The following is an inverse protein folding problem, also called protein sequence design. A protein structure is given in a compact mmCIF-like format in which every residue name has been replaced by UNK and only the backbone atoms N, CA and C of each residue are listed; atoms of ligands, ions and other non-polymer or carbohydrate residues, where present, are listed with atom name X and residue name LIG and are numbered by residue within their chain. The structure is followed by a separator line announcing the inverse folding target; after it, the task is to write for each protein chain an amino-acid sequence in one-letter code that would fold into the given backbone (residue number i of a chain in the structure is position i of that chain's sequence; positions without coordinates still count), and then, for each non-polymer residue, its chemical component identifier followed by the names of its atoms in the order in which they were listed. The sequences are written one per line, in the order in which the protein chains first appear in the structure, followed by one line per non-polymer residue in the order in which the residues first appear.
data_IF_962596358845
#
_entry.id   IF_962596358845
#
_cell.length_a   1.000
_cell.length_b   1.000
_cell.length_c   1.000
_cell.angle_alpha   90.00
_cell.angle_beta   90.00
_cell.angle_gamma   90.00
#
_symmetry.space_group_name_H-M   'P 1'
#
loop_
_entity.id
_entity.type
_entity.pdbx_description
1 polymer ?
#
# COMPACT_ATOMS: atom_id res chain seq x y z
N UNK A 1 48.59 55.51 -16.01
CA UNK A 1 50.22 55.59 -15.08
C UNK A 1 49.59 54.99 -13.36
N UNK A 2 50.34 53.79 -13.44
CA UNK A 2 50.60 53.51 -11.73
C UNK A 2 48.91 52.72 -11.00
N UNK A 3 48.91 51.93 -11.01
CA UNK A 3 49.96 50.60 -10.53
C UNK A 3 49.78 50.44 -8.67
N UNK A 4 49.26 49.66 -8.84
CA UNK A 4 49.20 48.78 -7.06
C UNK A 4 48.50 49.42 -6.27
N UNK A 5 47.86 48.45 -5.01
CA UNK A 5 47.97 46.91 -4.64
C UNK A 5 47.44 46.75 -3.78
N UNK A 6 46.84 44.97 -3.02
CA UNK A 6 46.10 44.51 -1.85
C UNK A 6 45.05 44.43 -1.90
N UNK A 7 44.25 43.79 -1.78
CA UNK A 7 44.37 42.79 -0.40
C UNK A 7 43.81 41.29 -0.93
N UNK A 8 44.39 40.25 -1.07
CA UNK A 8 43.98 38.92 -0.67
C UNK A 8 43.15 38.80 0.65
N UNK A 9 42.08 38.30 0.67
CA UNK A 9 40.55 37.66 1.12
C UNK A 9 40.55 36.19 0.62
N UNK A 10 40.99 35.41 0.18
CA UNK A 10 40.41 34.07 0.13
C UNK A 10 40.26 34.03 1.64
N UNK A 11 38.88 34.00 1.70
CA UNK A 11 37.16 33.44 2.62
C UNK A 11 37.59 31.89 1.70
N UNK A 12 37.93 31.17 1.96
CA UNK A 12 38.05 29.31 2.54
C UNK A 12 36.77 29.11 3.60
N UNK A 13 35.45 29.59 2.85
CA UNK A 13 34.22 28.97 3.81
C UNK A 13 34.70 27.49 3.70
N UNK A 14 34.92 27.07 4.79
CA UNK A 14 35.41 25.53 4.58
C UNK A 14 33.93 24.79 4.63
N UNK A 15 33.55 24.39 3.68
CA UNK A 15 32.95 23.27 3.49
C UNK A 15 33.08 22.20 4.41
N UNK A 16 32.43 22.36 5.49
CA UNK A 16 32.45 20.86 6.35
C UNK A 16 32.04 20.05 6.00
N UNK A 17 33.13 18.94 5.44
CA UNK A 17 32.86 17.57 4.58
C UNK A 17 31.67 16.93 5.94
N UNK A 18 31.23 17.21 6.78
CA UNK A 18 30.54 16.71 7.65
C UNK A 18 29.30 17.25 8.34
N UNK A 19 28.47 18.21 6.77
CA UNK A 19 27.48 18.20 7.25
C UNK A 19 26.07 18.11 5.74
N UNK A 20 26.68 17.24 5.27
CA UNK A 20 26.14 16.24 4.61
C UNK A 20 25.64 14.79 5.53
N UNK A 21 24.79 14.86 6.07
CA UNK A 21 24.13 13.62 6.77
C UNK A 21 22.73 14.22 5.68
N UNK A 22 22.61 13.52 4.62
CA UNK A 22 21.66 13.33 4.31
C UNK A 22 20.09 12.62 5.11
N UNK A 23 19.90 13.09 5.95
CA UNK A 23 18.06 13.15 6.33
C UNK A 23 17.67 12.32 5.38
N UNK A 24 17.90 11.52 5.42
CA UNK A 24 16.85 10.09 4.72
C UNK A 24 15.54 10.09 6.47
N UNK A 25 14.97 10.75 5.30
CA UNK A 25 13.26 10.60 5.90
C UNK A 25 12.70 9.63 6.12
N UNK A 26 13.26 8.54 7.25
CA UNK A 26 12.15 7.58 7.34
C UNK A 26 10.86 8.01 7.78
N UNK A 27 10.13 7.31 7.14
CA UNK A 27 8.57 7.85 7.20
C UNK A 27 8.08 7.58 8.70
N UNK A 28 7.14 8.48 9.65
CA UNK A 28 7.03 8.39 10.97
C UNK A 28 6.04 6.48 11.32
N UNK A 29 6.30 6.15 12.11
CA UNK A 29 6.00 4.38 12.40
C UNK A 29 4.35 4.95 12.64
N UNK A 30 3.79 4.41 12.35
CA UNK A 30 2.37 3.79 12.29
C UNK A 30 1.32 2.70 12.31
N UNK A 31 0.46 2.91 13.01
CA UNK A 31 -0.02 0.76 13.79
C UNK A 31 -1.45 1.28 13.41
N UNK A 32 -2.30 0.02 14.26
CA UNK A 32 -3.80 0.25 13.97
C UNK A 32 -4.09 0.34 15.72
N UNK A 33 -3.22 0.81 16.94
CA UNK A 33 -3.45 0.78 18.45
C UNK A 33 -3.09 2.08 18.89
N UNK A 34 -3.41 2.55 20.24
CA UNK A 34 -2.41 3.38 20.75
C UNK A 34 -2.08 4.47 20.29
N UNK A 35 -0.71 5.12 20.53
CA UNK A 35 -0.49 6.59 20.07
C UNK A 35 0.13 6.61 18.69
N UNK A 36 -0.08 5.41 18.09
CA UNK A 36 0.35 5.58 16.58
C UNK A 36 -1.00 4.99 15.70
N UNK A 37 -2.06 4.59 16.42
CA UNK A 37 -3.20 4.29 16.04
C UNK A 37 -3.82 5.48 14.89
N UNK A 38 -5.23 4.96 14.10
CA UNK A 38 -5.98 5.73 13.25
C UNK A 38 -6.14 6.86 13.51
N UNK A 39 -6.75 7.42 14.60
CA UNK A 39 -6.79 8.58 15.61
C UNK A 39 -5.65 9.53 15.61
N UNK A 40 -5.19 9.03 15.02
CA UNK A 40 -3.43 10.01 15.17
C UNK A 40 -2.70 9.77 14.03
N UNK A 41 -2.67 9.29 12.76
CA UNK A 41 -2.35 9.14 11.80
C UNK A 41 -1.94 10.42 11.04
N UNK A 42 -2.62 12.02 11.20
CA UNK A 42 -2.28 12.85 10.78
C UNK A 42 -1.30 13.46 11.38
N UNK A 43 -1.08 13.34 12.50
CA UNK A 43 0.01 14.39 13.36
C UNK A 43 1.52 13.02 13.40
N UNK A 44 1.55 12.05 13.08
CA UNK A 44 2.67 11.49 12.79
C UNK A 44 3.54 12.03 12.13
N UNK A 45 3.13 12.52 10.98
CA UNK A 45 3.83 12.86 9.68
C UNK A 45 3.16 13.51 9.13
N UNK A 46 3.95 14.97 8.61
CA UNK A 46 3.23 16.45 7.69
C UNK A 46 2.43 15.61 6.57
N UNK A 47 2.74 14.98 5.69
CA UNK A 47 2.76 13.95 4.53
C UNK A 47 1.45 13.27 4.94
N UNK A 48 1.13 12.54 6.25
CA UNK A 48 0.12 12.27 6.20
C UNK A 48 -1.67 13.42 6.97
N UNK A 49 -1.39 14.27 6.22
CA UNK A 49 -2.51 15.53 6.95
C UNK A 49 -3.93 15.40 6.07
N UNK A 50 -4.09 14.16 4.78
CA UNK A 50 -5.30 13.99 4.53
C UNK A 50 -5.81 13.04 5.25
N UNK A 51 -5.36 12.13 6.31
CA UNK A 51 -5.92 11.15 7.05
C UNK A 51 -6.99 12.02 7.70
N UNK A 52 -6.27 13.35 8.17
CA UNK A 52 -7.54 14.09 9.22
C UNK A 52 -8.30 15.16 8.05
N UNK A 53 -8.00 15.51 7.41
CA UNK A 53 -8.40 16.49 6.85
C UNK A 53 -9.19 15.78 5.34
N UNK A 54 -9.23 15.00 4.67
CA UNK A 54 -9.18 14.15 3.58
C UNK A 54 -10.96 14.19 3.81
N UNK A 55 -11.56 14.44 2.52
CA UNK A 55 -13.21 14.04 2.43
C UNK A 55 -13.56 12.99 1.48
N UNK A 56 -12.48 12.23 1.08
CA UNK A 56 -12.51 11.50 0.40
C UNK A 56 -11.52 10.08 0.82
N UNK A 57 -11.73 9.70 1.71
CA UNK A 57 -10.78 8.83 2.67
C UNK A 57 -11.42 7.44 2.47
N UNK A 58 -10.84 6.16 2.48
CA UNK A 58 -11.58 4.76 3.11
C UNK A 58 -10.60 4.15 3.98
N UNK A 59 -11.38 3.30 4.74
CA UNK A 59 -12.60 2.77 3.74
C UNK A 59 -14.34 3.51 4.39
N UNK A 60 -15.24 2.79 4.22
CA UNK A 60 -16.40 3.47 3.90
C UNK A 60 -17.40 2.22 4.44
N UNK A 61 -18.17 2.65 5.27
CA UNK A 61 -20.09 2.16 5.28
C UNK A 61 -20.80 2.43 3.99
N UNK A 62 -20.77 1.34 3.47
CA UNK A 62 -21.52 1.27 2.33
C UNK A 62 -23.05 0.61 2.73
N UNK A 63 -23.81 1.96 2.87
CA UNK A 63 -25.30 1.92 2.56
C UNK A 63 -25.99 1.72 1.99
N UNK A 64 -26.02 2.82 0.95
CA UNK A 64 -27.09 2.36 -0.23
C UNK A 64 -26.01 2.18 -1.15
N UNK A 65 -26.24 2.27 -2.72
CA UNK A 65 -25.45 2.52 -3.62
C UNK A 65 -26.55 3.22 -4.92
N UNK A 66 -26.86 3.41 -5.87
CA UNK A 66 -27.29 4.10 -7.24
C UNK A 66 -26.81 3.18 -7.95
N UNK A 67 -28.37 2.81 -8.66
CA UNK A 67 -27.82 1.91 -10.16
C UNK A 67 -27.60 2.78 -11.29
N UNK A 68 -26.49 2.79 -11.99
CA UNK A 68 -25.49 3.67 -12.69
C UNK A 68 -25.17 1.98 -13.81
N UNK A 69 -25.06 2.49 -14.80
CA UNK A 69 -24.11 1.70 -16.03
C UNK A 69 -22.44 2.22 -15.77
N UNK A 70 -22.10 0.87 -15.18
CA UNK A 70 -20.85 1.21 -14.62
C UNK A 70 -20.20 0.14 -15.97
N UNK A 71 -18.62 0.33 -16.21
CA UNK A 71 -18.25 -0.20 -16.77
C UNK A 71 -17.86 -1.54 -16.47
N UNK A 72 -17.28 -2.49 -17.71
CA UNK A 72 -17.25 -4.00 -17.65
C UNK A 72 -16.15 -4.13 -16.60
N UNK A 73 -15.44 -5.07 -15.00
CA UNK A 73 -14.54 -5.12 -14.85
C UNK A 73 -14.75 -6.95 -15.20
N UNK A 74 -12.94 -7.08 -16.00
CA UNK A 74 -12.47 -7.95 -16.46
C UNK A 74 -11.35 -8.41 -15.76
N UNK A 75 -11.00 -9.65 -15.32
CA UNK A 75 -9.98 -10.24 -14.31
C UNK A 75 -8.97 -10.95 -14.97
N UNK A 76 -7.99 -10.77 -15.10
CA UNK A 76 -6.68 -11.79 -15.93
C UNK A 76 -5.68 -11.93 -15.40
N UNK A 77 -5.94 -12.56 -14.25
CA UNK A 77 -5.19 -12.83 -13.14
C UNK A 77 -4.60 -14.06 -13.22
N UNK A 78 -3.23 -14.56 -13.30
CA UNK A 78 -2.60 -15.58 -13.70
C UNK A 78 -1.98 -16.15 -12.61
N UNK A 79 -1.69 -17.40 -12.12
CA UNK A 79 -0.64 -18.00 -11.39
C UNK A 79 0.76 -17.80 -11.88
N UNK A 80 1.34 -17.66 -10.36
CA UNK A 80 3.01 -17.31 -10.79
C UNK A 80 3.61 -17.25 -9.70
N UNK A 81 5.06 -17.23 -9.66
CA UNK A 81 5.31 -17.12 -7.80
C UNK A 81 5.54 -15.87 -7.42
N UNK A 82 5.38 -15.96 -6.04
CA UNK A 82 4.95 -14.57 -5.38
C UNK A 82 6.26 -14.17 -4.42
N UNK A 83 6.15 -12.89 -3.26
CA UNK A 83 7.04 -12.88 -2.18
C UNK A 83 5.71 -12.68 -1.25
N UNK A 84 5.53 -13.52 -0.05
CA UNK A 84 4.85 -13.24 0.72
C UNK A 84 5.50 -12.47 2.03
N UNK A 85 5.04 -11.09 2.94
CA UNK A 85 6.02 -10.38 3.56
C UNK A 85 4.78 -10.28 4.81
N UNK A 86 5.31 -10.78 6.01
CA UNK A 86 4.86 -9.84 7.58
C UNK A 86 5.24 -8.80 7.45
N UNK A 87 4.87 -7.42 7.30
CA UNK A 87 5.43 -6.50 7.56
C UNK A 87 5.30 -5.55 8.63
N UNK A 88 4.44 -6.51 9.37
CA UNK A 88 4.12 -5.89 10.74
C UNK A 88 2.87 -4.92 10.54
N UNK A 89 1.99 -4.83 10.07
CA UNK A 89 0.45 -4.72 9.67
C UNK A 89 -0.53 -5.13 8.86
N UNK A 90 0.15 -6.23 8.14
CA UNK A 90 -0.52 -7.15 7.16
C UNK A 90 0.50 -8.20 6.68
N UNK A 91 -0.46 -9.36 5.78
CA UNK A 91 0.40 -10.21 5.04
C UNK A 91 0.00 -9.85 3.88
N UNK A 92 0.97 -9.31 3.38
CA UNK A 92 1.11 -8.75 1.71
C UNK A 92 1.48 -10.01 0.77
N UNK A 93 1.33 -10.52 -0.25
CA UNK A 93 2.04 -11.30 -1.22
C UNK A 93 1.80 -10.20 -2.54
N UNK A 94 3.14 -9.71 -2.94
CA UNK A 94 3.87 -9.42 -3.90
C UNK A 94 4.00 -10.37 -5.10
N UNK A 95 3.27 -9.67 -6.21
CA UNK A 95 2.82 -10.03 -7.39
C UNK A 95 3.86 -9.90 -8.40
N UNK A 96 4.11 -10.84 -9.60
CA UNK A 96 5.24 -10.55 -10.62
C UNK A 96 4.23 -9.71 -11.55
N UNK A 97 4.89 -9.19 -12.60
CA UNK A 97 4.59 -8.54 -13.52
C UNK A 97 3.34 -9.12 -14.59
N UNK A 98 2.25 -8.80 -15.66
CA UNK A 98 1.41 -10.07 -16.17
C UNK A 98 -0.23 -10.36 -15.77
N UNK A 99 -0.13 -10.25 -14.62
CA UNK A 99 -1.80 -9.91 -13.95
C UNK A 99 -2.71 -8.83 -13.73
N UNK A 100 -3.41 -8.58 -14.80
CA UNK A 100 -4.28 -7.55 -14.88
C UNK A 100 -6.09 -7.61 -14.39
N UNK A 101 -6.45 -6.62 -13.86
CA UNK A 101 -7.85 -5.62 -14.04
C UNK A 101 -8.15 -5.04 -15.65
N UNK A 102 -8.92 -5.52 -16.00
CA UNK A 102 -9.43 -3.84 -16.98
C UNK A 102 -11.17 -3.35 -16.41
N UNK A 103 -10.92 -2.26 -16.53
CA UNK A 103 -12.05 -1.63 -16.35
C UNK A 103 -12.24 -0.82 -17.49
N UNK A 104 -13.38 -1.04 -18.20
CA UNK A 104 -13.67 -0.55 -19.27
C UNK A 104 -12.48 -0.50 -20.68
N UNK A 105 -11.68 0.52 -20.38
CA UNK A 105 -10.55 1.23 -21.50
C UNK A 105 -9.10 1.19 -20.94
N UNK A 106 -9.68 0.99 -19.25
CA UNK A 106 -8.24 1.29 -18.48
C UNK A 106 -7.91 -0.43 -17.86
N UNK A 107 -6.78 -0.40 -17.98
CA UNK A 107 -5.72 -1.44 -17.57
C UNK A 107 -5.08 -1.34 -16.56
N UNK A 108 -5.24 -2.28 -15.38
CA UNK A 108 -4.65 -1.74 -13.97
C UNK A 108 -3.62 -3.37 -13.78
N UNK A 109 -2.30 -3.35 -13.40
CA UNK A 109 -1.26 -4.43 -13.06
C UNK A 109 -1.46 -4.86 -11.87
N UNK A 110 -1.77 -5.86 -11.70
CA UNK A 110 -2.22 -6.22 -10.27
C UNK A 110 -0.09 -6.15 -9.63
N UNK A 111 -0.26 -5.58 -8.51
CA UNK A 111 0.88 -5.39 -7.87
C UNK A 111 1.26 -6.04 -6.52
N UNK A 112 0.50 -6.44 -5.86
CA UNK A 112 0.26 -7.18 -4.99
C UNK A 112 -1.29 -7.13 -3.80
N UNK A 113 -1.24 -8.29 -3.33
CA UNK A 113 -2.60 -8.47 -2.65
C UNK A 113 -2.53 -8.36 -0.94
N UNK A 114 -3.14 -8.11 -0.28
CA UNK A 114 -3.11 -8.29 1.43
C UNK A 114 -4.22 -8.11 1.82
N UNK A 115 -4.27 -8.87 3.73
CA UNK A 115 -5.69 -9.04 4.10
C UNK A 115 -5.67 -8.17 5.26
N UNK A 116 -6.93 -7.78 5.49
CA UNK A 116 -7.38 -6.93 6.82
C UNK A 116 -8.33 -7.94 8.03
N UNK A 117 -8.02 -8.22 9.05
CA UNK A 117 -8.89 -8.61 10.21
C UNK A 117 -9.46 -7.52 10.45
N UNK A 118 -10.89 -7.27 11.31
CA UNK A 118 -11.92 -7.27 10.65
C UNK A 118 -12.15 -7.11 9.10
N UNK A 119 -12.91 -6.81 8.70
CA UNK A 119 -13.02 -6.11 7.63
C UNK A 119 -12.75 -4.47 7.61
N UNK A 120 -11.97 -3.95 6.72
CA UNK A 120 -12.31 -2.67 6.67
C UNK A 120 -13.46 -1.87 6.12
N UNK A 121 -14.00 -2.59 5.36
CA UNK A 121 -15.43 -2.04 4.46
C UNK A 121 -16.55 -2.63 5.31
N UNK A 122 -17.70 -1.85 5.92
CA UNK A 122 -18.72 -2.49 6.09
C UNK A 122 -19.72 -2.16 5.07
N UNK A 123 -20.72 -3.15 5.46
CA UNK A 123 -21.89 -3.28 4.41
C UNK A 123 -23.25 -2.77 5.43
N UNK A 124 -24.52 -1.71 4.84
CA UNK A 124 -24.99 -1.52 5.73
C UNK A 124 -24.87 -1.70 7.61
N UNK A 125 -23.69 -0.64 7.68
CA UNK A 125 -22.78 -0.97 9.24
C UNK A 125 -22.65 -2.37 9.45
N UNK A 126 -22.40 -3.50 8.44
CA UNK A 126 -21.93 -4.65 9.42
C UNK A 126 -20.72 -4.96 8.74
N UNK A 127 -19.87 -5.67 9.86
CA UNK A 127 -18.38 -6.03 9.38
C UNK A 127 -18.56 -7.32 8.57
N UNK A 128 -17.44 -7.64 7.95
CA UNK A 128 -17.14 -8.96 7.91
C UNK A 128 -15.95 -9.53 8.66
N UNK A 129 -15.82 -10.78 8.71
CA UNK A 129 -14.43 -11.74 9.42
C UNK A 129 -13.21 -10.91 9.10
N UNK A 130 -12.86 -11.20 7.41
CA UNK A 130 -11.68 -10.77 6.80
C UNK A 130 -12.49 -9.63 5.56
N UNK A 131 -11.38 -9.19 5.05
CA UNK A 131 -11.18 -8.66 3.41
C UNK A 131 -10.20 -8.56 3.28
N UNK A 132 -9.80 -8.99 2.04
CA UNK A 132 -8.42 -8.67 1.03
C UNK A 132 -8.72 -7.97 -0.08
N UNK A 133 -7.28 -7.03 -0.30
CA UNK A 133 -7.53 -6.07 -1.26
C UNK A 133 -6.62 -6.14 -1.98
N UNK A 134 -6.61 -6.55 -3.56
CA UNK A 134 -6.22 -6.44 -4.67
C UNK A 134 -5.86 -5.64 -5.16
N UNK A 135 -4.37 -4.88 -4.84
CA UNK A 135 -3.80 -3.44 -5.66
C UNK A 135 -3.19 -3.63 -6.40
N UNK A 136 -3.84 -2.74 -7.60
CA UNK A 136 -3.51 -2.49 -9.01
C UNK A 136 -3.10 -1.53 -9.09
N UNK A 137 -2.20 -1.06 -10.05
CA UNK A 137 -1.23 -0.09 -10.54
C UNK A 137 -1.97 0.30 -12.44
N UNK A 138 -2.64 1.32 -12.71
CA UNK A 138 -3.16 2.12 -14.06
C UNK A 138 -1.76 1.98 -15.01
N UNK A 139 -1.82 1.09 -16.08
CA UNK A 139 -0.66 1.07 -16.54
C UNK A 139 -0.33 2.49 -17.94
N UNK A 140 -1.04 3.14 -17.15
CA UNK A 140 -1.42 4.71 -18.13
C UNK A 140 -0.71 5.82 -17.63
N UNK A 141 -1.29 6.21 -16.52
CA UNK A 141 -1.17 7.22 -15.74
C UNK A 141 -0.35 7.03 -14.35
N UNK A 142 -0.55 5.66 -13.70
CA UNK A 142 0.00 5.02 -12.66
C UNK A 142 -0.54 5.41 -11.43
N UNK A 143 -2.08 5.75 -11.89
CA UNK A 143 -2.74 5.94 -10.29
C UNK A 143 -3.15 4.40 -10.04
N UNK A 144 -3.65 4.17 -8.58
CA UNK A 144 -4.22 3.09 -7.96
C UNK A 144 -5.53 2.70 -8.10
N UNK A 145 -5.79 1.35 -8.33
CA UNK A 145 -7.04 0.67 -8.41
C UNK A 145 -6.85 -0.44 -7.47
N UNK A 146 -8.21 -0.40 -6.02
CA UNK A 146 -8.19 -1.71 -5.76
C UNK A 146 -9.30 -2.49 -5.50
N UNK A 147 -9.11 -3.81 -5.78
CA UNK A 147 -10.09 -4.71 -5.60
C UNK A 147 -10.40 -5.29 -4.48
N UNK A 148 -11.44 -4.61 -3.64
CA UNK A 148 -11.68 -5.51 -1.92
C UNK A 148 -12.65 -6.90 -1.94
N UNK A 149 -12.40 -7.53 -1.59
CA UNK A 149 -13.41 -8.64 -1.44
C UNK A 149 -13.55 -9.43 -0.16
N UNK A 150 -14.70 -9.23 0.70
CA UNK A 150 -15.01 -9.83 1.75
C UNK A 150 -14.50 -11.64 1.63
N UNK A 151 -14.34 -12.27 3.01
CA UNK A 151 -13.94 -13.30 3.24
C UNK A 151 -15.35 -13.50 4.62
N UNK A 152 -15.83 -14.91 4.39
CA UNK A 152 -16.90 -14.94 5.16
C UNK A 152 -16.48 -16.54 5.39
N UNK A 153 -17.27 -16.99 6.82
CA UNK A 153 -16.29 -18.25 7.04
C UNK A 153 -17.40 -19.59 6.07
N UNK A 154 -17.56 -20.62 6.01
CA UNK A 154 -17.91 -21.37 4.87
C UNK A 154 -16.68 -22.70 4.20
N UNK A 155 -17.02 -23.22 3.30
CA UNK A 155 -16.29 -24.19 2.45
C UNK A 155 -14.65 -23.86 2.78
N UNK A 156 -13.75 -24.59 2.54
CA UNK A 156 -12.18 -24.21 2.73
C UNK A 156 -11.96 -23.85 1.66
N UNK A 157 -11.53 -22.76 1.04
CA UNK A 157 -10.93 -21.74 0.18
C UNK A 157 -9.48 -22.76 -0.09
N UNK A 158 -8.88 -23.26 -1.12
CA UNK A 158 -7.84 -24.23 -1.15
C UNK A 158 -6.62 -23.12 -1.47
N UNK A 159 -6.71 -22.05 -2.12
CA UNK A 159 -5.91 -21.27 -2.39
C UNK A 159 -5.63 -20.29 -0.89
N UNK A 160 -6.43 -20.12 -0.36
CA UNK A 160 -6.72 -19.20 0.84
C UNK A 160 -5.60 -20.15 2.18
N UNK A 161 -6.63 -21.35 1.74
CA UNK A 161 -5.85 -22.04 2.89
C UNK A 161 -4.19 -22.61 2.86
N UNK A 162 -3.66 -23.19 1.78
CA UNK A 162 -2.51 -23.13 1.17
C UNK A 162 -1.52 -22.01 1.73
N UNK A 163 -2.09 -20.52 1.42
CA UNK A 163 -1.10 -19.27 1.35
C UNK A 163 -1.55 -19.19 3.03
N UNK A 164 -2.30 -19.55 3.99
CA UNK A 164 -2.24 -19.39 5.23
C UNK A 164 -1.36 -20.36 6.02
N UNK A 165 -1.20 -21.23 5.67
CA UNK A 165 -0.01 -22.37 5.94
C UNK A 165 0.90 -21.94 5.96
N UNK A 166 1.29 -20.73 4.83
CA UNK A 166 2.58 -20.54 4.90
C UNK A 166 3.02 -18.97 5.14
N UNK A 167 2.29 -18.46 6.47
CA UNK A 167 1.96 -16.95 6.71
C UNK A 167 3.29 -16.60 6.92
N UNK A 168 4.32 -16.22 7.32
CA UNK A 168 5.24 -15.66 8.10
C UNK A 168 4.77 -15.15 9.58
N UNK A 169 4.69 -16.02 10.65
CA UNK A 169 4.21 -15.41 12.02
C UNK A 169 4.77 -14.32 12.70
N UNK A 170 6.16 -13.87 11.84
CA UNK A 170 6.77 -12.67 12.97
C UNK A 170 6.94 -11.15 11.87
N UNK A 171 6.57 -10.05 12.47
CA UNK A 171 7.00 -9.35 11.44
C UNK A 171 8.13 -8.82 10.95
N UNK A 172 8.72 -8.74 9.44
CA UNK A 172 9.43 -8.63 9.03
C UNK A 172 10.16 -10.26 8.07
N UNK A 173 8.97 -11.09 8.58
CA UNK A 173 9.43 -12.51 7.78
C UNK A 173 8.76 -12.32 6.32
N UNK A 174 9.53 -12.91 5.75
CA UNK A 174 9.25 -13.06 4.24
C UNK A 174 9.25 -14.52 3.69
N UNK A 175 8.62 -15.01 2.93
CA UNK A 175 8.62 -16.60 2.47
C UNK A 175 8.46 -16.12 0.66
N UNK A 176 9.04 -16.46 0.01
CA UNK A 176 8.91 -17.19 -1.70
C UNK A 176 8.13 -17.96 -1.95
N UNK A 177 7.07 -18.43 -2.36
CA UNK A 177 6.22 -18.63 -3.02
C UNK A 177 6.24 -19.03 -4.54
N UNK A 178 6.32 -20.41 -4.80
CA UNK A 178 6.83 -20.86 -6.21
C UNK A 178 5.62 -20.32 -7.18
N UNK A 179 4.39 -20.32 -6.54
CA UNK A 179 3.11 -20.98 -7.40
C UNK A 179 2.24 -20.25 -6.36
N UNK A 180 1.34 -18.71 -6.67
CA UNK A 180 0.21 -18.39 -5.96
C UNK A 180 -0.60 -18.01 -7.17
N UNK A 181 -1.65 -18.48 -6.68
CA UNK A 181 -2.92 -18.08 -7.65
C UNK A 181 -3.68 -17.05 -6.78
N UNK A 182 -3.48 -15.98 -7.37
CA UNK A 182 -4.43 -15.12 -6.91
C UNK A 182 -6.00 -14.96 -7.23
N UNK A 183 -6.76 -16.10 -8.19
CA UNK A 183 -7.95 -16.11 -8.38
C UNK A 183 -8.83 -17.13 -7.45
#
# INVERSE_FOLDING_TARGET
MYRRHLIKGLVALGACRICVQAAQATSAHWGYTGPVGPEHWADLDKENFVCSAGTQQSPININSAVKADIPHIAIGWHKGGGNMVNNGHTIQINMPQGSTLTRGDRVYELVQFHFHAPSEHHVAGKSFPMEVHFVHKDTQSGTLGVLGVFLTPGATNASFAALAAAFPELPNGEVTIDEVNPN
#
